data_IF_105631920341
#
_entry.id   IF_105631920341
#
_cell.length_a   1.000
_cell.length_b   1.000
_cell.length_c   1.000
_cell.angle_alpha   90.00
_cell.angle_beta   90.00
_cell.angle_gamma   90.00
#
_symmetry.space_group_name_H-M   'P 1'
#
loop_
_entity.id
_entity.type
_entity.pdbx_description
1 polymer ?
#
# COMPACT_ATOMS: atom_id res chain seq x y z
N UNK A 1 -26.31 26.28 -13.63
CA UNK A 1 -24.88 26.50 -13.19
C UNK A 1 -24.47 25.12 -13.40
N UNK A 2 -23.99 24.78 -14.55
CA UNK A 2 -22.98 23.57 -14.42
C UNK A 2 -21.83 23.16 -13.75
N UNK A 3 -21.72 22.45 -13.30
CA UNK A 3 -20.00 22.13 -11.85
C UNK A 3 -19.39 21.07 -13.02
N UNK A 4 -18.28 21.51 -13.49
CA UNK A 4 -17.50 20.80 -14.28
C UNK A 4 -16.76 19.75 -13.05
N UNK A 5 -17.42 18.46 -12.73
CA UNK A 5 -16.55 17.30 -12.47
C UNK A 5 -15.53 17.23 -12.96
N UNK A 6 -14.65 17.91 -12.97
CA UNK A 6 -13.09 17.22 -13.23
C UNK A 6 -12.62 15.86 -12.59
N UNK A 7 -12.78 14.75 -12.95
CA UNK A 7 -12.15 13.89 -12.12
C UNK A 7 -10.64 13.87 -11.90
N UNK A 8 -10.40 13.40 -10.60
CA UNK A 8 -8.78 13.88 -9.99
C UNK A 8 -7.78 12.77 -11.51
N UNK A 9 -6.79 13.52 -11.29
CA UNK A 9 -5.86 12.80 -11.79
C UNK A 9 -5.52 11.51 -11.68
N UNK A 10 -5.78 10.02 -12.09
CA UNK A 10 -5.42 8.76 -12.32
C UNK A 10 -4.55 8.62 -11.81
N UNK A 11 -4.33 8.31 -10.57
CA UNK A 11 -2.87 8.35 -9.63
C UNK A 11 -2.89 8.61 -8.52
N UNK A 12 -3.58 9.91 -8.04
CA UNK A 12 -3.95 10.52 -6.68
C UNK A 12 -4.42 9.59 -5.86
N UNK A 13 -3.75 9.46 -4.51
CA UNK A 13 -3.92 8.25 -3.47
C UNK A 13 -4.89 8.80 -2.66
N UNK A 14 -6.00 8.06 -2.68
CA UNK A 14 -7.45 8.46 -2.31
C UNK A 14 -7.03 8.48 0.00
N UNK A 15 -6.67 9.51 0.09
CA UNK A 15 -6.89 9.83 1.52
C UNK A 15 -8.27 9.70 2.28
N UNK A 16 -8.56 8.17 2.30
CA UNK A 16 -9.83 7.07 3.20
C UNK A 16 -9.30 7.25 4.65
N UNK A 17 -9.18 8.46 5.39
CA UNK A 17 -8.65 8.52 6.89
C UNK A 17 -7.73 7.59 7.31
N UNK A 18 -6.38 8.09 6.79
CA UNK A 18 -4.99 8.22 7.46
C UNK A 18 -3.93 6.56 6.89
N UNK A 19 -5.16 6.00 6.08
CA UNK A 19 -4.33 4.99 5.07
C UNK A 19 -4.03 5.93 3.72
N UNK A 20 -2.76 5.03 3.02
CA UNK A 20 -2.60 5.50 1.93
C UNK A 20 -2.67 3.64 1.11
N UNK A 21 -2.89 3.53 -0.14
CA UNK A 21 -3.13 2.83 -0.90
C UNK A 21 -3.20 3.22 -1.89
N UNK A 22 -1.78 2.68 -2.50
CA UNK A 22 -1.52 2.56 -4.52
C UNK A 22 -1.58 1.78 -5.06
N UNK A 23 -2.48 1.73 -6.08
CA UNK A 23 -2.32 0.76 -6.93
C UNK A 23 -1.32 1.36 -8.67
N UNK A 24 -0.45 0.94 -9.04
CA UNK A 24 0.00 1.13 -10.12
C UNK A 24 0.16 0.49 -11.04
N UNK A 25 -0.14 1.15 -12.53
CA UNK A 25 -0.03 0.29 -13.61
C UNK A 25 1.92 0.82 -14.42
N UNK A 26 2.15 1.75 -14.67
CA UNK A 26 3.06 1.99 -15.22
C UNK A 26 4.47 2.63 -14.76
N UNK A 27 3.97 2.96 -13.82
CA UNK A 27 5.14 3.53 -13.11
C UNK A 27 6.11 3.06 -11.78
N UNK A 28 6.87 2.90 -11.86
CA UNK A 28 7.95 2.22 -10.46
C UNK A 28 7.30 2.77 -8.98
N UNK A 29 7.57 2.10 -8.31
CA UNK A 29 7.24 1.98 -6.87
C UNK A 29 8.85 3.23 -6.41
N UNK A 30 8.50 4.28 -5.77
CA UNK A 30 8.93 5.20 -5.31
C UNK A 30 8.66 5.17 -3.46
N UNK A 31 9.84 3.89 -3.32
CA UNK A 31 10.21 3.63 -2.00
C UNK A 31 10.18 4.38 -0.70
N UNK A 32 10.98 5.89 -1.12
CA UNK A 32 10.95 6.48 -0.43
C UNK A 32 10.37 7.38 -0.05
N UNK A 33 9.45 8.05 -1.10
CA UNK A 33 8.24 8.82 -0.86
C UNK A 33 7.31 8.17 -0.17
N UNK A 34 7.28 6.77 -0.09
CA UNK A 34 5.63 5.59 0.36
C UNK A 34 6.12 5.68 1.63
N UNK A 35 7.69 6.06 2.33
CA UNK A 35 8.00 5.21 3.69
C UNK A 35 7.96 6.59 4.27
N UNK A 36 7.81 7.53 3.59
CA UNK A 36 8.27 8.91 3.93
C UNK A 36 6.68 9.35 4.34
N UNK A 37 5.85 8.79 3.50
CA UNK A 37 4.00 8.86 4.31
C UNK A 37 4.15 8.16 5.43
N UNK A 38 4.74 6.98 5.59
CA UNK A 38 4.64 6.40 7.36
C UNK A 38 4.90 7.40 8.49
N UNK A 39 6.12 8.41 7.92
CA UNK A 39 6.50 9.17 9.15
C UNK A 39 6.00 10.51 8.94
N UNK A 40 5.45 11.22 7.86
CA UNK A 40 5.06 11.88 7.84
C UNK A 40 3.53 12.35 8.43
N UNK A 41 3.44 13.28 9.74
CA UNK A 41 2.35 13.61 10.25
C UNK A 41 1.12 14.17 9.75
N UNK A 42 -0.13 12.96 9.66
CA UNK A 42 -1.47 14.06 9.21
C UNK A 42 -1.34 15.16 10.45
N UNK A 43 -1.93 16.53 9.45
CA UNK A 43 -1.67 17.78 10.19
C UNK A 43 -2.54 18.07 11.16
N UNK A 44 -2.72 16.74 12.29
CA UNK A 44 -3.45 17.03 13.42
C UNK A 44 -2.15 17.59 14.77
N UNK A 45 -2.56 19.09 14.89
CA UNK A 45 -2.04 19.68 16.53
C UNK A 45 -1.93 18.64 17.90
N UNK A 46 -0.81 19.07 18.45
CA UNK A 46 -1.02 19.08 19.97
C UNK A 46 -0.77 17.44 20.42
N UNK A 47 0.70 17.67 20.83
CA UNK A 47 1.16 17.25 22.60
C UNK A 47 1.14 16.06 22.69
N UNK A 48 0.93 14.80 22.27
CA UNK A 48 0.98 13.24 22.39
C UNK A 48 2.47 12.57 21.21
N UNK A 49 3.01 13.40 20.82
CA UNK A 49 3.81 13.06 19.48
C UNK A 49 5.17 12.07 19.86
N UNK A 50 4.67 11.11 19.98
CA UNK A 50 5.78 9.88 20.25
C UNK A 50 6.43 9.25 18.94
N UNK A 51 7.33 9.16 18.37
CA UNK A 51 7.99 8.29 17.31
C UNK A 51 6.94 7.23 17.37
N UNK A 52 6.40 6.94 15.78
CA UNK A 52 6.18 5.68 15.38
C UNK A 52 7.33 4.41 14.50
N UNK A 53 6.80 3.59 15.20
CA UNK A 53 7.61 2.77 14.65
C UNK A 53 7.34 1.77 13.73
N UNK A 54 8.21 1.92 12.54
CA UNK A 54 7.68 1.51 11.41
C UNK A 54 7.98 0.19 10.83
N UNK A 55 7.34 -0.86 10.41
CA UNK A 55 7.79 -2.32 10.04
C UNK A 55 7.18 -2.07 8.74
N UNK A 56 8.18 -2.45 7.79
CA UNK A 56 7.96 -2.62 6.67
C UNK A 56 8.92 -3.76 5.86
N UNK A 57 7.74 -4.42 4.47
CA UNK A 57 8.05 -5.23 3.50
C UNK A 57 7.98 -4.55 2.34
N UNK A 58 9.08 -5.19 1.30
CA UNK A 58 9.34 -5.16 0.17
C UNK A 58 9.66 -6.62 -0.74
N UNK A 59 8.60 -6.67 -1.56
CA UNK A 59 8.91 -7.86 -2.82
C UNK A 59 9.14 -6.95 -4.23
N UNK A 60 10.06 -8.11 -4.49
CA UNK A 60 11.07 -7.75 -5.85
C UNK A 60 10.70 -8.88 -6.77
N UNK A 61 10.56 -8.13 -8.02
CA UNK A 61 10.16 -9.12 -9.02
C UNK A 61 11.18 -10.12 -9.63
N UNK A 62 10.28 -11.68 -9.78
CA UNK A 62 11.56 -12.70 -9.55
C UNK A 62 12.57 -12.79 -10.33
N UNK A 63 12.15 -12.26 -11.87
CA UNK A 63 12.56 -11.97 -13.44
C UNK A 63 12.25 -11.21 -14.26
N UNK A 64 13.12 -10.83 -15.46
CA UNK A 64 12.53 -9.60 -16.20
C UNK A 64 11.30 -10.60 -16.95
N UNK A 65 10.35 -10.05 -17.46
CA UNK A 65 8.63 -9.97 -18.00
C UNK A 65 8.00 -11.05 -17.01
N UNK A 66 7.95 -10.59 -15.55
CA UNK A 66 7.31 -11.51 -14.61
C UNK A 66 6.08 -10.40 -14.63
N UNK A 67 4.96 -10.42 -14.38
CA UNK A 67 3.44 -9.76 -14.04
C UNK A 67 2.68 -10.04 -12.72
N UNK A 68 2.22 -9.18 -11.89
CA UNK A 68 1.57 -9.17 -10.89
C UNK A 68 0.03 -9.57 -11.63
N UNK A 69 -0.31 -10.74 -11.44
CA UNK A 69 -1.71 -10.86 -11.41
C UNK A 69 -2.39 -11.04 -10.12
N UNK A 70 -3.72 -10.59 -10.50
CA UNK A 70 -4.69 -11.05 -9.04
C UNK A 70 -6.03 -12.29 -9.42
N UNK A 71 -6.09 -12.96 -8.26
CA UNK A 71 -6.86 -14.07 -8.84
C UNK A 71 -8.56 -13.84 -9.38
N UNK A 72 -8.86 -12.63 -8.62
CA UNK A 72 -10.27 -12.50 -8.55
C UNK A 72 -10.63 -10.95 -9.90
N UNK A 73 -9.76 -10.32 -10.04
CA UNK A 73 -9.78 -8.78 -11.34
C UNK A 73 -8.88 -8.43 -11.71
N UNK A 74 -8.88 -8.11 -13.08
CA UNK A 74 -8.35 -7.50 -14.10
C UNK A 74 -8.15 -5.76 -13.78
N UNK A 75 -9.54 -5.36 -12.90
CA UNK A 75 -9.73 -3.67 -12.87
C UNK A 75 -9.03 -3.59 -11.54
N UNK A 76 -8.01 -2.09 -11.94
CA UNK A 76 -7.11 -1.64 -10.36
C UNK A 76 -8.41 -0.98 -9.49
N UNK A 77 -8.94 -0.05 -10.13
CA UNK A 77 -10.32 0.16 -8.72
C UNK A 77 -10.72 -0.74 -8.23
N UNK A 78 -10.99 -2.42 -8.40
CA UNK A 78 -11.71 -3.43 -7.57
C UNK A 78 -10.57 -3.86 -6.77
N UNK A 79 -9.42 -3.85 -7.27
CA UNK A 79 -8.38 -4.21 -6.48
C UNK A 79 -8.02 -3.28 -5.29
N UNK A 80 -8.08 -1.86 -5.72
CA UNK A 80 -7.32 -0.66 -4.57
C UNK A 80 -8.30 -0.81 -4.01
N UNK A 81 -9.77 -1.04 -3.74
CA UNK A 81 -10.86 -0.94 -3.22
C UNK A 81 -10.71 -2.25 -1.91
N UNK A 82 -10.52 -3.52 -2.66
CA UNK A 82 -10.17 -4.78 -1.43
C UNK A 82 -8.69 -4.59 -0.60
N UNK A 83 -7.79 -3.93 -1.38
CA UNK A 83 -6.83 -3.56 -0.10
C UNK A 83 -7.15 -2.50 0.41
N UNK A 84 -7.73 -1.55 0.03
CA UNK A 84 -7.92 -0.63 1.03
C UNK A 84 -8.97 -1.63 2.38
N UNK A 85 -9.92 -2.19 2.07
CA UNK A 85 -10.22 -2.88 2.85
C UNK A 85 -9.46 -3.62 3.81
N UNK A 86 -8.45 -4.10 3.13
CA UNK A 86 -7.56 -5.13 4.08
C UNK A 86 -7.00 -4.22 4.97
N UNK A 87 -6.55 -2.99 4.79
CA UNK A 87 -5.91 -2.35 5.39
C UNK A 87 -6.46 -1.97 6.97
N UNK A 88 -7.96 -1.80 6.47
CA UNK A 88 -8.99 -1.22 7.18
C UNK A 88 -9.20 -2.60 8.54
N UNK A 89 -9.19 -3.67 7.92
CA UNK A 89 -9.47 -4.71 8.86
C UNK A 89 -7.67 -4.74 9.61
N UNK A 90 -6.78 -4.26 9.27
CA UNK A 90 -5.49 -4.73 9.90
C UNK A 90 -5.62 -3.45 11.08
N UNK A 91 -5.65 -2.43 10.82
CA UNK A 91 -6.15 -1.36 12.07
C UNK A 91 -7.07 -1.37 12.33
N UNK A 92 -8.28 -2.34 12.35
CA UNK A 92 -9.07 -2.96 13.34
C UNK A 92 -8.77 -4.69 14.13
N UNK A 93 -7.82 -4.65 14.01
CA UNK A 93 -7.21 -6.33 14.93
C UNK A 93 -5.38 -5.75 15.43
N UNK A 94 -5.05 -4.82 14.78
CA UNK A 94 -3.86 -4.30 15.37
C UNK A 94 -3.67 -2.77 15.57
N UNK A 95 -2.93 -2.28 16.71
CA UNK A 95 -2.80 -1.09 16.87
C UNK A 95 -2.01 -0.62 16.10
N UNK A 96 -2.12 0.05 15.20
CA UNK A 96 -1.46 0.67 13.69
C UNK A 96 -1.78 2.24 13.57
N UNK A 97 -1.23 2.35 13.88
CA UNK A 97 -1.81 4.53 13.14
C UNK A 97 -1.53 4.84 11.47
N UNK A 98 -0.71 3.95 11.08
CA UNK A 98 -0.72 4.13 9.82
C UNK A 98 -0.25 3.01 8.72
N UNK A 99 -1.09 2.62 7.56
CA UNK A 99 -0.76 1.81 6.91
C UNK A 99 -0.49 2.37 5.17
N UNK A 100 0.71 1.88 4.93
CA UNK A 100 0.87 2.17 3.42
C UNK A 100 1.04 1.46 2.19
N UNK A 101 0.36 0.98 1.60
CA UNK A 101 0.65 0.22 0.57
C UNK A 101 0.34 0.18 -1.27
N UNK A 102 1.59 0.03 -1.66
CA UNK A 102 1.87 0.23 -2.66
C UNK A 102 2.21 -0.96 -3.77
N UNK A 103 0.96 -1.15 -4.72
CA UNK A 103 1.10 -2.30 -5.27
C UNK A 103 1.08 -2.16 -6.79
N UNK A 104 2.39 -2.74 -8.01
CA UNK A 104 2.36 -2.78 -9.20
C UNK A 104 1.82 -3.97 -9.69
N UNK A 105 0.70 -3.51 -10.65
CA UNK A 105 0.19 -4.64 -11.56
C UNK A 105 0.38 -4.48 -12.89
N UNK A 106 1.40 -4.62 -13.40
CA UNK A 106 2.09 -4.41 -14.83
C UNK A 106 3.58 -4.84 -15.27
N UNK A 107 3.77 -4.94 -16.23
CA UNK A 107 5.05 -5.78 -16.83
C UNK A 107 5.99 -5.26 -15.36
N UNK A 108 7.28 -6.43 -15.05
CA UNK A 108 7.81 -5.76 -14.35
C UNK A 108 9.41 -6.10 -14.84
N UNK A 109 10.54 -5.78 -14.37
CA UNK A 109 12.03 -6.05 -14.92
C UNK A 109 12.40 -6.46 -13.58
N UNK A 110 13.94 -7.34 -13.81
CA UNK A 110 14.40 -7.92 -12.33
C UNK A 110 14.85 -6.88 -11.61
N UNK A 111 14.15 -6.77 -10.28
CA UNK A 111 14.64 -6.09 -9.66
C UNK A 111 13.79 -5.18 -9.19
N UNK A 112 12.95 -5.37 -10.25
CA UNK A 112 11.69 -3.82 -9.79
C UNK A 112 10.54 -4.26 -8.58
N UNK A 113 10.60 -3.38 -7.78
CA UNK A 113 9.93 -3.53 -6.48
C UNK A 113 7.99 -3.92 -7.10
N UNK A 114 7.77 -4.81 -6.84
CA UNK A 114 6.06 -4.80 -7.21
C UNK A 114 5.02 -4.53 -6.03
N UNK A 115 5.64 -4.56 -4.66
CA UNK A 115 5.21 -4.47 -3.78
C UNK A 115 5.55 -3.48 -2.54
N UNK A 116 5.00 -3.05 -1.82
CA UNK A 116 5.86 -1.86 -0.98
C UNK A 116 4.67 -1.89 0.37
N UNK A 117 4.63 -2.89 1.22
CA UNK A 117 4.06 -2.37 2.50
C UNK A 117 4.72 -1.74 3.71
N UNK A 118 3.99 -1.34 4.12
CA UNK A 118 4.65 -0.45 4.92
C UNK A 118 3.66 0.18 6.43
N UNK A 119 4.33 -0.54 7.99
CA UNK A 119 2.91 0.21 8.73
C UNK A 119 3.70 0.81 10.27
N UNK A 120 2.83 1.82 10.64
CA UNK A 120 3.71 1.99 11.65
C UNK A 120 2.65 2.13 12.85
N UNK A 121 3.43 2.18 14.22
CA UNK A 121 2.83 1.79 15.06
C UNK A 121 3.23 2.16 16.20
N UNK A 122 2.95 3.04 17.18
CA UNK A 122 3.73 2.50 18.78
C UNK A 122 4.12 2.04 19.22
N UNK A 123 4.20 0.61 18.59
CA UNK A 123 4.90 -0.63 19.43
C UNK A 123 5.13 -1.44 17.97
N UNK A 124 6.98 -1.79 18.13
CA UNK A 124 7.46 -2.25 16.62
C UNK A 124 6.93 -3.57 16.26
N UNK A 125 6.05 -4.38 17.55
CA UNK A 125 5.70 -5.37 17.68
C UNK A 125 4.39 -5.76 17.11
N UNK A 126 3.33 -4.60 17.02
CA UNK A 126 2.39 -4.61 16.21
C UNK A 126 2.03 -4.25 15.20
N UNK A 127 3.27 -3.02 14.91
CA UNK A 127 3.79 -2.65 13.11
C UNK A 127 4.25 -4.36 12.48
N UNK A 128 5.03 -4.95 12.97
CA UNK A 128 5.61 -5.94 12.88
C UNK A 128 4.24 -6.86 12.12
N UNK A 129 3.40 -7.56 12.91
CA UNK A 129 2.02 -8.48 13.22
C UNK A 129 1.23 -8.34 11.85
N UNK A 130 1.00 -6.54 12.13
CA UNK A 130 0.28 -6.34 11.06
C UNK A 130 0.67 -6.24 9.54
N UNK A 131 1.95 -6.09 9.30
CA UNK A 131 2.97 -6.40 8.06
C UNK A 131 2.28 -7.73 7.55
N UNK A 132 3.04 -9.04 8.79
CA UNK A 132 3.09 -10.28 8.43
C UNK A 132 1.23 -10.61 8.24
N UNK A 133 0.74 -9.98 8.85
CA UNK A 133 -1.20 -10.70 8.55
C UNK A 133 -1.40 -9.82 7.16
N UNK A 134 -0.78 -8.44 7.06
CA UNK A 134 -1.33 -8.43 5.52
C UNK A 134 -0.87 -8.62 4.37
N UNK A 135 0.90 -9.58 4.05
CA UNK A 135 1.28 -10.06 3.47
C UNK A 135 0.78 -10.84 3.09
N UNK A 136 0.26 -12.12 4.63
CA UNK A 136 -0.78 -13.15 4.47
C UNK A 136 -1.69 -13.26 3.14
N UNK A 137 -2.69 -12.27 3.55
CA UNK A 137 -3.82 -12.15 3.21
C UNK A 137 -3.62 -11.67 1.49
N UNK A 138 -2.42 -10.40 0.96
CA UNK A 138 -1.85 -10.41 -0.25
C UNK A 138 -1.61 -11.84 -1.20
N UNK A 139 -0.91 -12.13 -0.45
CA UNK A 139 -0.44 -13.88 -1.18
C UNK A 139 -1.54 -14.61 -1.45
N UNK A 140 -2.71 -14.65 -0.82
CA UNK A 140 -4.22 -15.07 -1.43
C UNK A 140 -4.83 -14.26 -2.56
N UNK A 141 -4.28 -13.07 -2.85
CA UNK A 141 -5.03 -11.96 -3.77
C UNK A 141 -3.80 -11.89 -5.10
N UNK A 142 -2.94 -11.85 -4.90
CA UNK A 142 -1.84 -11.56 -6.16
C UNK A 142 -0.72 -12.94 -6.01
N UNK A 143 -0.40 -12.89 -7.57
CA UNK A 143 0.42 -13.73 -8.12
C UNK A 143 1.25 -13.00 -8.91
N UNK A 144 2.78 -13.43 -8.56
CA UNK A 144 3.53 -13.01 -9.49
C UNK A 144 4.06 -14.59 -10.23
N UNK A 145 3.61 -13.85 -12.12
CA UNK A 145 3.95 -14.95 -13.03
C UNK A 145 5.16 -14.75 -13.54
N UNK A 146 6.03 -15.07 -13.59
CA UNK A 146 7.44 -15.22 -15.23
C UNK A 146 6.56 -15.23 -16.59
N UNK A 147 6.64 -14.59 -16.87
CA UNK A 147 6.11 -14.78 -18.61
C UNK A 147 7.36 -14.99 -19.58
#
# INVERSE_FOLDING_TARGET
QSYNCCPPPCGAPVEVGQDVVEVQELSPINVGAALQLCYSRGSSREEDDEPLEVSSHLSLAPSSGSRVITHKTTNPSILQMRLVRLCGVARSMFEVAKVVLSVRTDFLKTGDVYLLLAVGSKAHEEASKAVQFIRSELEKELQVIPL
#
